data_IF_399197451510
#
_entry.id   IF_399197451510
#
_cell.length_a   1.000
_cell.length_b   1.000
_cell.length_c   1.000
_cell.angle_alpha   90.00
_cell.angle_beta   90.00
_cell.angle_gamma   90.00
#
_symmetry.space_group_name_H-M   'P 1'
#
loop_
_entity.id
_entity.type
_entity.pdbx_description
1 polymer ?
#
# COMPACT_ATOMS: atom_id res chain seq x y z
N UNK A 1 1.72 1.81 0.12
CA UNK A 1 0.76 3.45 1.18
C UNK A 1 -0.79 3.45 0.97
N UNK A 2 -1.28 4.44 1.84
CA UNK A 2 -2.51 5.01 2.27
C UNK A 2 -2.92 6.78 2.21
N UNK A 3 -4.47 6.56 1.69
CA UNK A 3 -4.52 8.01 2.26
C UNK A 3 -4.44 8.75 3.81
N UNK A 4 -4.39 9.56 4.29
CA UNK A 4 -4.07 9.94 5.53
C UNK A 4 -4.61 11.60 5.19
N UNK A 5 -5.06 12.12 6.38
CA UNK A 5 -6.06 13.60 6.63
C UNK A 5 -4.87 14.51 5.71
N UNK A 6 -3.26 14.38 5.97
CA UNK A 6 -2.35 15.12 4.85
C UNK A 6 -1.94 14.87 3.54
N UNK A 7 -1.69 13.97 3.22
CA UNK A 7 -1.23 13.13 1.94
C UNK A 7 -2.44 11.89 1.52
N UNK A 8 -2.83 12.18 0.27
CA UNK A 8 -3.68 11.03 0.04
C UNK A 8 -2.81 9.70 -0.93
N UNK A 9 -1.38 9.88 -0.51
CA UNK A 9 -0.34 8.84 -1.11
C UNK A 9 0.59 8.39 -0.05
N UNK A 10 0.61 8.45 1.32
CA UNK A 10 1.09 8.38 2.02
C UNK A 10 2.30 7.17 2.34
N UNK A 11 3.34 7.01 2.13
CA UNK A 11 4.20 5.79 2.61
C UNK A 11 4.00 5.80 3.89
N UNK A 12 3.49 4.41 4.68
CA UNK A 12 3.63 4.16 5.84
C UNK A 12 4.08 3.01 6.12
N UNK A 13 5.32 2.93 5.51
CA UNK A 13 6.73 2.26 5.99
C UNK A 13 7.84 3.40 5.77
N UNK A 14 8.97 2.94 6.13
CA UNK A 14 10.41 3.57 5.89
C UNK A 14 11.20 2.61 4.74
N UNK A 15 11.70 3.18 3.67
CA UNK A 15 12.77 2.51 3.19
C UNK A 15 13.87 3.10 2.62
N UNK A 16 14.96 1.97 2.36
CA UNK A 16 16.40 2.40 2.50
C UNK A 16 16.64 1.78 1.15
N UNK A 17 17.35 2.63 0.29
CA UNK A 17 17.61 2.20 -1.66
C UNK A 17 18.74 2.05 -1.15
N UNK A 18 19.45 1.39 -1.40
CA UNK A 18 20.74 1.24 -2.00
C UNK A 18 20.75 0.92 -3.38
N UNK A 19 21.87 2.09 -4.46
CA UNK A 19 21.74 1.65 -5.62
C UNK A 19 23.00 1.47 -5.80
N UNK A 20 23.39 0.64 -6.69
CA UNK A 20 24.68 0.17 -7.04
C UNK A 20 25.30 0.38 -8.30
N UNK A 21 27.00 1.20 -7.97
CA UNK A 21 27.94 1.09 -9.00
C UNK A 21 28.23 0.57 -9.78
N UNK A 22 28.50 -0.02 -10.78
CA UNK A 22 30.08 -0.42 -11.74
C UNK A 22 31.27 0.51 -11.43
N UNK A 23 32.38 0.04 -11.35
CA UNK A 23 33.57 0.52 -11.31
C UNK A 23 33.05 1.85 -13.09
N UNK A 24 32.40 1.91 -13.70
CA UNK A 24 32.23 2.69 -14.52
C UNK A 24 31.67 3.71 -14.10
N UNK A 25 30.86 3.76 -13.26
CA UNK A 25 29.77 4.85 -12.89
C UNK A 25 28.31 4.60 -13.39
N UNK A 26 28.53 2.93 -14.46
CA UNK A 26 27.03 2.68 -14.44
C UNK A 26 26.50 2.07 -13.39
N UNK A 27 24.69 2.02 -13.46
CA UNK A 27 24.09 1.73 -12.37
C UNK A 27 24.61 0.01 -12.69
N UNK A 28 24.67 -0.62 -11.38
CA UNK A 28 24.65 -2.14 -12.03
C UNK A 28 23.54 -2.85 -11.22
N UNK A 29 22.98 -2.17 -9.94
CA UNK A 29 21.92 -3.05 -9.23
C UNK A 29 21.23 -2.24 -8.58
N UNK A 30 19.81 -2.66 -8.35
CA UNK A 30 19.48 -1.85 -7.01
C UNK A 30 19.12 -2.79 -6.04
N UNK A 31 18.98 -2.87 -4.39
CA UNK A 31 18.29 -3.47 -3.31
C UNK A 31 17.40 -2.00 -2.79
N UNK A 32 16.31 -2.91 -1.73
CA UNK A 32 15.43 -2.08 -1.18
C UNK A 32 15.37 -2.91 -0.20
N UNK A 33 15.41 -2.03 0.62
CA UNK A 33 15.03 -2.68 2.34
C UNK A 33 14.40 -1.73 3.13
N UNK A 34 13.06 -2.45 3.65
CA UNK A 34 12.16 -1.74 4.28
C UNK A 34 12.89 -1.30 5.77
N UNK A 35 12.58 -0.24 5.89
CA UNK A 35 13.69 0.39 7.23
C UNK A 35 12.77 -0.77 8.85
N UNK A 36 13.55 -1.19 9.19
CA UNK A 36 13.57 -1.40 10.19
C UNK A 36 13.76 -0.53 11.93
N UNK A 37 13.58 -0.81 12.54
CA UNK A 37 14.24 0.80 13.98
C UNK A 37 14.87 -0.48 14.60
N UNK A 38 16.04 -0.24 14.50
CA UNK A 38 17.56 -0.55 14.84
C UNK A 38 17.48 -0.53 16.91
N UNK A 39 16.76 0.70 17.46
CA UNK A 39 16.93 1.05 18.54
C UNK A 39 16.30 -0.67 19.34
N UNK A 40 15.27 -0.95 18.68
CA UNK A 40 14.92 -2.30 19.52
C UNK A 40 15.34 -3.89 19.14
N UNK A 41 16.55 -3.70 19.91
CA UNK A 41 17.19 -4.58 20.49
C UNK A 41 17.15 -6.36 19.59
N UNK A 42 15.97 -6.66 19.60
CA UNK A 42 15.88 -8.25 19.40
C UNK A 42 14.66 -8.72 18.34
N UNK A 43 13.95 -7.72 17.88
CA UNK A 43 12.91 -8.05 16.53
C UNK A 43 12.75 -8.02 15.70
N UNK A 44 13.73 -6.68 15.01
CA UNK A 44 13.97 -6.65 13.78
C UNK A 44 12.34 -5.60 13.40
N UNK A 45 11.99 -4.90 13.89
CA UNK A 45 11.00 -5.19 13.83
C UNK A 45 10.29 -3.75 12.39
N UNK A 46 9.75 -4.56 11.57
CA UNK A 46 9.35 -3.55 10.21
C UNK A 46 8.80 -2.17 10.97
N UNK A 47 9.14 -1.21 10.30
CA UNK A 47 8.22 -0.04 10.89
C UNK A 47 7.37 0.49 9.57
N UNK A 48 6.39 -0.65 9.24
CA UNK A 48 5.16 -1.01 9.12
C UNK A 48 3.86 -0.55 9.56
N UNK A 49 3.55 0.36 9.45
CA UNK A 49 1.67 0.97 10.06
C UNK A 49 0.97 -0.40 10.11
N UNK A 50 1.10 -1.27 10.54
CA UNK A 50 0.59 -2.59 10.66
C UNK A 50 -1.27 -2.42 11.31
N UNK A 51 -1.09 -1.69 12.55
CA UNK A 51 -2.51 -0.53 12.67
C UNK A 51 -3.62 -0.44 11.82
N UNK A 52 -2.77 0.20 10.47
CA UNK A 52 -3.96 0.52 9.44
C UNK A 52 -4.58 -0.54 8.51
N UNK A 53 -4.64 -2.11 8.62
CA UNK A 53 -5.16 -2.95 7.96
C UNK A 53 -6.33 -3.22 8.91
N UNK A 54 -6.80 -2.76 10.05
CA UNK A 54 -7.76 -3.07 11.33
C UNK A 54 -8.30 -1.79 11.46
N UNK A 55 -7.61 -0.46 11.53
CA UNK A 55 -8.13 0.33 11.93
C UNK A 55 -7.51 2.07 11.48
N UNK A 56 -9.20 2.48 10.66
CA UNK A 56 -8.54 3.47 10.25
C UNK A 56 -9.19 5.05 10.67
N UNK A 57 -8.46 6.10 10.98
CA UNK A 57 -8.98 7.55 11.57
C UNK A 57 -10.36 7.95 10.23
N UNK A 58 -11.23 8.92 11.14
CA UNK A 58 -12.09 9.68 9.97
C UNK A 58 -11.18 10.41 8.99
N UNK A 59 -11.34 10.53 7.86
CA UNK A 59 -10.83 11.06 7.17
C UNK A 59 -9.54 10.75 6.50
N UNK A 60 -9.17 9.54 7.23
CA UNK A 60 -8.23 8.08 6.20
C UNK A 60 -8.85 7.09 5.80
N UNK A 61 -7.85 6.47 4.74
CA UNK A 61 -8.44 5.18 4.37
C UNK A 61 -7.19 4.14 4.42
N UNK A 62 -7.60 2.95 4.36
CA UNK A 62 -6.55 1.81 4.50
C UNK A 62 -5.61 1.80 3.39
N UNK A 63 -4.45 0.65 3.51
CA UNK A 63 -4.46 0.63 1.94
C UNK A 63 -4.46 0.50 0.49
N UNK A 64 -4.00 1.31 0.03
CA UNK A 64 -4.68 1.53 -1.95
C UNK A 64 -5.13 0.26 -2.65
N UNK A 65 -4.21 -0.77 -2.11
CA UNK A 65 -4.61 -2.57 -2.38
C UNK A 65 -5.86 -3.24 -2.68
N UNK A 66 -6.37 -2.76 -1.53
CA UNK A 66 -7.72 -3.16 -1.16
C UNK A 66 -8.43 -2.72 -2.36
N UNK A 67 -9.19 -1.35 -1.80
CA UNK A 67 -9.93 -0.49 -2.78
C UNK A 67 -9.70 -0.95 -4.66
N UNK A 68 -8.54 -1.16 -5.13
CA UNK A 68 -7.92 -1.29 -6.37
C UNK A 68 -8.38 -2.84 -6.70
N UNK A 69 -8.27 -3.86 -6.00
CA UNK A 69 -8.80 -5.30 -5.89
C UNK A 69 -10.13 -4.74 -6.45
N UNK A 70 -11.41 -4.16 -5.19
CA UNK A 70 -12.31 -3.83 -5.94
C UNK A 70 -12.95 -3.08 -6.68
N UNK A 71 -12.01 -2.27 -7.84
CA UNK A 71 -11.87 -1.81 -8.56
C UNK A 71 -12.68 -1.99 -10.31
N UNK A 72 -12.43 -3.41 -10.02
CA UNK A 72 -12.81 -4.48 -11.24
C UNK A 72 -12.10 -3.87 -12.41
N UNK A 73 -10.67 -3.59 -12.14
CA UNK A 73 -9.61 -3.75 -13.47
C UNK A 73 -8.99 -5.14 -13.73
N UNK A 74 -8.91 -6.13 -12.81
CA UNK A 74 -8.76 -7.74 -12.75
C UNK A 74 -10.50 -8.24 -12.90
N UNK A 75 -10.68 -8.45 -14.18
CA UNK A 75 -11.80 -9.56 -14.45
C UNK A 75 -11.71 -10.86 -13.21
N UNK A 76 -12.89 -11.16 -12.76
CA UNK A 76 -13.39 -11.79 -11.86
C UNK A 76 -12.34 -12.21 -10.47
N UNK A 77 -11.11 -10.61 -10.42
CA UNK A 77 -10.54 -10.98 -9.54
C UNK A 77 -10.85 -10.88 -8.11
N UNK A 78 -12.31 -10.09 -7.48
CA UNK A 78 -13.27 -10.10 -6.78
C UNK A 78 -13.71 -11.85 -6.46
N UNK A 79 -14.29 -11.86 -7.34
CA UNK A 79 -14.74 -13.41 -7.07
C UNK A 79 -13.65 -14.49 -6.42
N UNK A 80 -12.65 -15.04 -7.18
CA UNK A 80 -11.65 -15.64 -7.06
C UNK A 80 -10.98 -15.51 -5.54
N UNK A 81 -10.76 -14.10 -5.06
CA UNK A 81 -10.71 -14.07 -3.86
C UNK A 81 -12.36 -14.22 -2.56
N UNK A 82 -13.24 -14.80 -3.31
CA UNK A 82 -14.50 -14.77 -2.79
C UNK A 82 -15.25 -13.61 -1.66
N UNK A 83 -14.99 -12.50 -2.49
CA UNK A 83 -15.20 -11.22 -1.85
C UNK A 83 -16.92 -11.11 -2.65
N UNK A 84 -17.21 -11.50 -1.99
CA UNK A 84 -19.16 -11.42 -2.90
C UNK A 84 -20.18 -10.12 -2.25
N UNK A 85 -19.54 -9.48 -1.25
CA UNK A 85 -19.64 -8.39 -0.63
C UNK A 85 -19.19 -6.58 -1.66
N UNK A 86 -19.85 -5.42 -1.46
CA UNK A 86 -19.25 -4.16 -1.73
C UNK A 86 -17.95 -4.06 -0.61
N UNK A 87 -17.51 -3.28 -1.07
CA UNK A 87 -16.23 -2.96 -0.11
C UNK A 87 -16.58 -2.45 0.76
N UNK A 88 -17.38 -1.14 1.44
CA UNK A 88 -18.22 -1.30 2.52
C UNK A 88 -18.62 -2.02 3.66
N UNK A 89 -18.87 -2.70 3.11
CA UNK A 89 -19.38 -4.26 4.36
C UNK A 89 -18.05 -5.15 5.02
N UNK A 90 -16.97 -4.73 4.35
CA UNK A 90 -15.30 -5.83 5.16
C UNK A 90 -15.00 -4.24 5.97
N UNK A 91 -15.59 -4.54 7.29
CA UNK A 91 -15.18 -3.68 8.43
C UNK A 91 -13.77 -2.99 8.28
N UNK A 92 -12.57 -3.99 8.37
CA UNK A 92 -11.26 -3.60 8.66
C UNK A 92 -10.70 -2.48 7.35
N UNK A 93 -11.54 -2.30 6.23
CA UNK A 93 -11.16 -1.42 4.78
C UNK A 93 -12.47 -0.39 4.96
N UNK A 94 -12.91 -0.36 5.75
CA UNK A 94 -14.50 0.56 5.46
C UNK A 94 -14.77 1.59 6.51
N UNK A 95 -14.05 1.57 7.94
CA UNK A 95 -13.95 2.32 8.85
C UNK A 95 -14.23 3.62 8.73
N UNK A 96 -14.04 4.43 7.65
CA UNK A 96 -13.56 5.59 7.12
C UNK A 96 -13.73 5.84 6.30
N UNK A 97 -12.65 6.82 5.02
CA UNK A 97 -13.01 7.23 3.63
C UNK A 97 -13.11 5.86 2.47
N UNK A 98 -13.76 5.58 2.02
CA UNK A 98 -13.66 4.14 0.62
C UNK A 98 -12.99 5.01 -0.71
N UNK A 99 -13.32 6.56 -1.07
CA UNK A 99 -12.94 7.06 -2.02
C UNK A 99 -11.13 8.00 -1.90
N UNK A 100 -10.88 8.43 -2.95
CA UNK A 100 -10.02 9.75 -2.84
C UNK A 100 -10.39 10.33 -4.05
N UNK A 101 -10.62 11.90 -3.91
CA UNK A 101 -10.75 12.84 -4.58
C UNK A 101 -9.86 12.69 -5.87
N UNK A 102 -10.22 12.87 -7.38
CA UNK A 102 -8.99 12.83 -8.06
C UNK A 102 -8.21 11.54 -8.12
N UNK A 103 -8.45 10.68 -7.73
CA UNK A 103 -7.79 8.75 -7.78
C UNK A 103 -8.62 8.46 -8.50
N UNK A 104 -8.71 7.60 -9.39
CA UNK A 104 -9.30 6.25 -10.60
C UNK A 104 -8.47 5.19 -9.87
N UNK A 105 -8.76 4.00 -9.42
CA UNK A 105 -8.60 3.17 -8.42
C UNK A 105 -8.51 2.21 -9.23
N UNK A 106 -8.80 1.84 -10.81
CA UNK A 106 -8.60 1.39 -11.46
C UNK A 106 -7.84 1.29 -12.79
N UNK A 107 -7.31 2.64 -12.93
CA UNK A 107 -6.20 3.37 -13.26
C UNK A 107 -5.08 2.52 -12.25
N UNK A 108 -4.83 2.99 -11.49
CA UNK A 108 -4.02 2.33 -10.24
C UNK A 108 -3.64 1.24 -10.23
N UNK A 109 -4.42 0.61 -9.96
CA UNK A 109 -4.57 -1.04 -10.38
C UNK A 109 -4.26 -1.70 -11.57
N UNK A 110 -4.38 -1.06 -12.35
CA UNK A 110 -3.40 -1.51 -14.01
C UNK A 110 -1.94 -0.70 -13.95
N UNK A 111 -1.86 0.25 -13.30
CA UNK A 111 -0.23 0.73 -12.94
C UNK A 111 0.39 -0.28 -12.33
N UNK A 112 -0.32 -0.79 -11.03
CA UNK A 112 0.23 -1.84 -10.19
C UNK A 112 0.43 -3.40 -10.83
N UNK A 113 -0.27 -3.69 -11.51
CA UNK A 113 -0.46 -4.99 -12.16
C UNK A 113 0.82 -5.31 -13.27
N UNK A 114 1.03 -3.70 -13.55
CA UNK A 114 2.48 -3.91 -14.86
C UNK A 114 3.50 -3.90 -14.04
N UNK A 115 4.02 -3.87 -12.75
CA UNK A 115 5.05 -3.91 -12.26
C UNK A 115 5.28 -5.24 -12.06
#
# INVERSE_FOLDING_TARGET
>A
NAKTVRNNNSSRFGKFIRIHFSSKGRVASCDIEHCKDLDTYASGLNLLEKSRVIRQAPGERCYHIFYQVFSGHIPNLTKDLELTKPVKDYYFVAQAELKIDGVNDKVKSYETYKL
#
